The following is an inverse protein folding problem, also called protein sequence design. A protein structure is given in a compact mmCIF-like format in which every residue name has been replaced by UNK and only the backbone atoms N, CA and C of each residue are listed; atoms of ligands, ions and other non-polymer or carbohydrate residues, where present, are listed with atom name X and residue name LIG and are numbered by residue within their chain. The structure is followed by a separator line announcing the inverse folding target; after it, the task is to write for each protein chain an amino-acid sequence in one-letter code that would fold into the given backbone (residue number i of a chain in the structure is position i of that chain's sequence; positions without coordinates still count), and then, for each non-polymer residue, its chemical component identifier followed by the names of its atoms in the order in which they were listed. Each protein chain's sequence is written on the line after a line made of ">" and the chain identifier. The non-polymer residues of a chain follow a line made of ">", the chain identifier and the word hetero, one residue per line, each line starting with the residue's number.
data_IF_886483766524
#
_entry.id   IF_886483766524
#
_cell.length_a   1.000
_cell.length_b   1.000
_cell.length_c   1.000
_cell.angle_alpha   90.00
_cell.angle_beta   90.00
_cell.angle_gamma   90.00
#
_symmetry.space_group_name_H-M   'P 1'
#
loop_
_entity.id
_entity.type
_entity.pdbx_description
1 polymer ?
#
# COMPACT_ATOMS: atom_id res chain seq x y z
N UNK A 1 6.84 30.22 -5.58
CA UNK A 1 6.42 28.97 -6.52
C UNK A 1 4.69 28.72 -6.11
N UNK A 2 3.76 28.36 -7.11
CA UNK A 2 2.38 27.81 -6.89
C UNK A 2 2.46 27.01 -6.23
N UNK A 3 2.31 26.27 -5.49
CA UNK A 3 1.81 25.58 -4.82
C UNK A 3 0.62 24.68 -4.70
N UNK A 4 0.39 23.35 -4.51
CA UNK A 4 -0.99 22.86 -4.48
C UNK A 4 -1.08 22.33 -3.27
N UNK A 5 -2.15 22.67 -2.70
CA UNK A 5 -2.06 21.81 -0.74
C UNK A 5 -3.57 21.21 -0.62
N UNK A 6 -3.58 20.33 0.15
CA UNK A 6 -4.33 19.08 0.46
C UNK A 6 -3.82 19.03 2.12
N UNK A 7 -5.22 18.80 3.01
CA UNK A 7 -4.77 18.33 4.20
C UNK A 7 -5.72 17.13 4.39
N UNK A 8 -5.65 16.12 5.25
CA UNK A 8 -6.26 15.02 5.48
C UNK A 8 -6.62 14.72 6.68
N UNK A 9 -7.25 14.52 7.58
CA UNK A 9 -7.18 14.14 8.88
C UNK A 9 -7.85 12.98 9.42
N UNK A 10 -7.14 12.43 9.93
CA UNK A 10 -8.19 10.33 10.14
C UNK A 10 -7.86 10.32 11.55
N UNK A 11 -9.39 9.88 12.45
CA UNK A 11 -9.19 9.06 13.58
C UNK A 11 -9.76 8.13 13.62
N UNK A 12 -9.11 6.69 14.20
CA UNK A 12 -9.47 5.70 14.08
C UNK A 12 -8.13 4.65 15.49
N UNK A 13 -9.06 3.53 16.14
CA UNK A 13 -8.50 3.61 17.38
C UNK A 13 -7.62 4.05 18.25
N UNK A 14 -7.93 4.86 18.34
CA UNK A 14 -7.47 5.88 19.39
C UNK A 14 -6.11 6.57 19.20
N UNK A 15 -5.90 6.46 17.91
CA UNK A 15 -4.91 7.55 16.91
C UNK A 15 -5.90 8.42 16.25
N UNK A 16 -5.15 9.72 15.84
CA UNK A 16 -6.13 10.33 15.09
C UNK A 16 -3.82 10.76 14.39
N UNK A 17 -4.56 11.00 12.98
CA UNK A 17 -3.68 11.64 11.98
C UNK A 17 -3.63 12.55 10.92
N UNK A 18 -2.83 13.13 11.13
CA UNK A 18 -2.91 14.07 9.85
C UNK A 18 -1.75 14.72 9.12
N UNK A 19 -2.40 14.62 7.78
CA UNK A 19 -1.36 14.29 6.60
C UNK A 19 -1.52 15.80 5.60
N UNK A 20 -0.59 16.15 5.51
CA UNK A 20 -0.75 17.52 4.68
C UNK A 20 0.23 17.09 3.75
N UNK A 21 -0.33 17.54 2.44
CA UNK A 21 0.31 17.52 0.72
C UNK A 21 0.45 18.92 0.21
N UNK A 22 2.02 18.92 0.07
CA UNK A 22 2.07 20.04 -1.39
C UNK A 22 2.58 19.22 -2.52
N UNK A 23 2.14 20.03 -3.32
CA UNK A 23 2.84 19.53 -4.63
C UNK A 23 3.24 20.98 -5.31
N UNK A 24 4.03 20.80 -5.82
CA UNK A 24 4.63 21.86 -6.64
C UNK A 24 5.13 21.30 -8.21
N UNK A 25 3.90 21.97 -8.95
CA UNK A 25 4.60 21.50 -10.58
C UNK A 25 5.29 22.45 -11.08
N UNK A 26 6.22 23.41 -10.68
CA UNK A 26 7.19 24.00 -11.44
C UNK A 26 8.35 23.45 -10.77
N UNK A 27 8.83 22.55 -11.22
CA UNK A 27 10.26 22.08 -11.70
C UNK A 27 11.09 23.24 -12.22
N UNK A 28 11.37 24.35 -12.36
CA UNK A 28 12.42 25.10 -12.60
C UNK A 28 12.92 25.43 -11.58
N UNK A 29 12.28 25.31 -10.03
CA UNK A 29 13.11 25.72 -8.85
C UNK A 29 14.37 24.37 -8.90
N UNK A 30 14.36 23.88 -9.35
CA UNK A 30 15.45 22.29 -8.92
C UNK A 30 16.50 23.06 -9.73
N UNK A 31 17.76 22.72 -9.12
CA UNK A 31 19.04 22.82 -9.97
C UNK A 31 19.09 21.53 -11.01
N UNK A 32 19.50 22.08 -12.00
CA UNK A 32 19.46 21.52 -13.04
C UNK A 32 18.81 20.90 -13.77
N UNK A 33 17.47 21.65 -13.69
CA UNK A 33 16.26 20.67 -14.43
C UNK A 33 16.39 19.97 -15.51
N UNK A 34 17.34 20.41 -16.33
CA UNK A 34 17.84 19.60 -17.79
C UNK A 34 18.38 17.78 -17.36
N UNK A 35 18.43 17.56 -16.07
CA UNK A 35 18.91 16.54 -15.57
C UNK A 35 17.70 15.31 -15.18
N UNK A 36 16.42 16.31 -15.35
CA UNK A 36 15.54 15.73 -14.33
C UNK A 36 14.32 15.63 -15.78
N UNK A 37 15.00 14.18 -16.72
CA UNK A 37 14.02 14.29 -18.01
C UNK A 37 12.87 13.55 -17.79
N UNK A 38 11.62 13.87 -17.96
CA UNK A 38 10.34 13.66 -17.87
C UNK A 38 9.40 14.05 -16.07
N UNK A 39 10.07 14.41 -15.45
CA UNK A 39 9.95 15.13 -14.16
C UNK A 39 9.22 16.23 -14.59
N UNK A 40 7.56 16.08 -13.85
CA UNK A 40 6.94 16.97 -14.30
C UNK A 40 6.35 18.10 -12.45
N UNK A 41 6.61 16.78 -11.33
CA UNK A 41 6.58 17.64 -9.95
C UNK A 41 7.58 17.20 -9.00
N UNK A 42 7.55 18.30 -7.96
CA UNK A 42 7.66 17.44 -6.54
C UNK A 42 6.84 17.66 -5.52
N UNK A 43 6.66 17.05 -4.66
CA UNK A 43 5.78 16.67 -3.52
C UNK A 43 6.24 16.65 -2.28
N UNK A 44 6.05 17.00 -1.33
CA UNK A 44 6.12 16.95 0.07
C UNK A 44 4.65 16.57 1.03
N UNK A 45 4.81 15.12 1.46
CA UNK A 45 3.58 14.57 2.30
C UNK A 45 4.51 14.53 3.49
N UNK A 46 3.78 15.45 3.99
CA UNK A 46 3.91 15.50 6.09
C UNK A 46 3.03 15.10 6.65
N UNK A 47 3.69 13.81 7.90
CA UNK A 47 2.21 13.16 8.75
C UNK A 47 2.37 13.44 10.03
N UNK A 48 1.35 14.05 10.39
CA UNK A 48 1.64 13.94 11.81
C UNK A 48 0.50 13.10 13.06
N UNK A 49 0.96 12.24 13.81
CA UNK A 49 0.41 11.31 14.64
C UNK A 49 0.23 11.12 15.70
N UNK A 50 -0.58 11.45 16.50
CA UNK A 50 -1.23 11.23 18.04
C UNK A 50 -1.92 10.15 17.91
N UNK A 51 -1.20 9.73 19.21
CA UNK A 51 -1.55 8.71 20.13
C UNK A 51 -0.73 8.32 21.48
N UNK A 52 -1.94 8.26 22.64
CA UNK A 52 -1.61 8.12 24.01
C UNK A 52 -0.67 9.07 24.69
N UNK A 53 -0.93 10.10 23.92
CA UNK A 53 -0.22 11.15 24.66
C UNK A 53 1.04 11.89 23.92
N UNK A 54 1.68 10.86 22.97
CA UNK A 54 2.89 11.14 22.11
C UNK A 54 2.23 11.51 20.33
N UNK A 55 3.13 12.72 20.07
CA UNK A 55 3.03 13.00 18.89
C UNK A 55 4.28 12.51 18.06
N UNK A 56 3.94 12.10 16.98
CA UNK A 56 4.94 11.73 15.86
C UNK A 56 4.70 12.15 14.86
N UNK A 57 5.83 12.73 14.21
CA UNK A 57 6.21 13.82 12.53
C UNK A 57 6.89 12.69 11.93
N UNK A 58 6.69 13.20 10.66
CA UNK A 58 7.18 12.45 9.51
C UNK A 58 7.15 13.02 8.38
N UNK A 59 7.99 13.47 7.32
CA UNK A 59 8.01 14.15 6.44
C UNK A 59 8.82 13.65 5.17
N UNK A 60 8.47 12.95 3.90
CA UNK A 60 8.27 12.31 3.26
C UNK A 60 8.44 13.16 1.74
N UNK A 61 9.76 13.34 1.06
CA UNK A 61 10.04 14.06 -0.72
C UNK A 61 9.42 12.49 -1.90
N UNK A 62 8.65 13.33 -2.68
CA UNK A 62 8.68 12.79 -4.07
C UNK A 62 8.65 13.52 -4.86
N UNK A 63 9.55 12.88 -6.55
CA UNK A 63 9.54 13.27 -7.39
C UNK A 63 8.44 12.22 -8.29
N UNK A 64 7.81 13.18 -9.05
CA UNK A 64 7.01 12.63 -9.58
C UNK A 64 6.70 13.18 -11.40
N UNK A 65 5.64 12.43 -12.53
CA UNK A 65 5.06 12.87 -13.37
C UNK A 65 4.19 13.20 -13.37
N UNK A 66 3.04 13.09 -11.98
CA UNK A 66 1.65 13.67 -11.86
C UNK A 66 2.08 15.05 -12.11
N UNK A 67 0.74 16.06 -12.41
CA UNK A 67 1.11 17.03 -12.15
C UNK A 67 -0.67 17.44 -11.68
N UNK A 68 -1.02 18.91 -11.62
CA UNK A 68 -2.22 19.54 -11.25
C UNK A 68 -2.53 19.31 -9.36
N UNK A 69 -3.48 18.77 -8.95
CA UNK A 69 -3.74 19.35 -7.65
C UNK A 69 -3.03 18.22 -6.55
N UNK A 70 -2.90 18.73 -5.20
CA UNK A 70 -1.73 18.04 -4.31
C UNK A 70 -2.97 16.48 -4.12
N UNK A 71 -4.20 16.90 -3.70
CA UNK A 71 -5.24 15.75 -3.38
C UNK A 71 -5.14 14.62 -3.93
N UNK A 72 -5.25 14.25 -5.69
CA UNK A 72 -5.16 13.01 -6.05
C UNK A 72 -3.77 12.75 -5.89
N UNK A 73 -2.64 13.55 -5.79
CA UNK A 73 -1.75 12.72 -5.75
C UNK A 73 -1.24 12.49 -3.81
N UNK A 74 -2.00 12.97 -3.27
CA UNK A 74 -1.96 12.43 -1.37
C UNK A 74 -2.76 11.29 -1.59
N UNK A 75 -3.90 11.05 -2.38
CA UNK A 75 -4.83 9.94 -2.39
C UNK A 75 -4.18 8.82 -2.98
N UNK A 76 -3.51 8.67 -3.97
CA UNK A 76 -2.41 8.01 -4.75
C UNK A 76 -1.05 7.60 -3.65
N UNK A 77 -0.41 8.23 -3.29
CA UNK A 77 0.43 7.45 -2.34
C UNK A 77 -0.32 7.19 -1.17
N UNK A 78 -1.62 7.36 -0.56
CA UNK A 78 -2.30 6.75 0.42
C UNK A 78 -2.59 5.23 -0.18
N UNK A 79 -2.93 4.99 -1.59
CA UNK A 79 -3.43 4.00 -1.74
C UNK A 79 -2.38 3.24 -2.02
N UNK A 80 -1.10 3.61 -2.03
CA UNK A 80 0.22 2.82 -2.41
C UNK A 80 0.59 2.14 -1.44
N UNK A 81 0.14 2.87 0.01
CA UNK A 81 0.30 2.27 1.53
C UNK A 81 -0.75 1.05 1.51
N UNK A 82 -1.80 0.73 0.96
CA UNK A 82 -2.47 -0.18 0.83
C UNK A 82 -2.07 -1.86 0.44
N UNK A 83 -0.66 -1.44 -0.80
CA UNK A 83 -0.14 -2.46 -0.53
C UNK A 83 0.81 -3.46 0.37
N UNK A 84 1.46 -2.42 1.14
CA UNK A 84 2.01 -2.66 2.56
C UNK A 84 0.67 -3.68 3.28
N UNK A 85 -0.13 -2.83 3.65
CA UNK A 85 -1.05 -3.19 4.61
C UNK A 85 -1.85 -4.16 4.11
N UNK A 86 -2.65 -4.13 2.76
CA UNK A 86 -3.49 -5.37 2.22
C UNK A 86 -2.49 -6.38 1.50
N UNK A 87 -1.13 -6.30 0.82
CA UNK A 87 -0.60 -7.58 0.56
C UNK A 87 -0.08 -8.20 1.56
N UNK A 88 1.72 -7.52 1.33
CA UNK A 88 2.68 -7.96 2.49
C UNK A 88 2.25 -8.45 3.88
N UNK A 89 1.55 -7.50 4.35
CA UNK A 89 1.21 -8.08 5.69
C UNK A 89 0.35 -9.39 5.84
N UNK A 90 -0.50 -9.41 4.72
CA UNK A 90 -1.32 -10.55 5.29
C UNK A 90 -0.43 -12.06 4.51
N UNK A 91 0.22 -11.46 3.52
CA UNK A 91 1.04 -12.71 3.28
C UNK A 91 2.15 -13.02 4.41
N UNK A 92 2.87 -12.01 5.08
CA UNK A 92 3.70 -12.56 6.65
C UNK A 92 3.09 -13.06 7.11
N UNK A 93 2.22 -12.74 7.92
CA UNK A 93 1.16 -13.13 8.97
C UNK A 93 0.19 -13.85 8.64
N UNK A 94 -0.92 -13.96 7.59
CA UNK A 94 -1.78 -14.86 7.69
C UNK A 94 -1.17 -16.19 6.37
N UNK A 95 -0.14 -15.71 5.51
CA UNK A 95 0.68 -16.97 4.88
C UNK A 95 1.83 -17.47 5.49
N UNK A 96 2.53 -16.97 6.97
CA UNK A 96 3.71 -17.26 7.31
C UNK A 96 4.68 -17.46 6.55
N UNK A 97 4.56 -16.13 5.51
CA UNK A 97 6.26 -15.49 4.89
C UNK A 97 7.46 -15.62 5.41
N UNK A 98 7.68 -15.34 6.80
CA UNK A 98 8.16 -14.59 7.41
C UNK A 98 8.79 -16.19 8.58
N UNK A 99 7.33 -16.78 8.63
CA UNK A 99 8.30 -18.10 9.21
C UNK A 99 8.63 -19.13 7.99
N UNK A 100 8.74 -19.02 6.74
CA UNK A 100 9.25 -19.47 5.71
C UNK A 100 10.63 -20.09 5.79
N UNK A 101 11.09 -21.11 5.71
CA UNK A 101 12.49 -21.57 6.22
C UNK A 101 13.18 -21.67 4.69
N UNK A 102 11.83 -21.80 3.63
CA UNK A 102 12.60 -22.51 2.21
C UNK A 102 14.14 -21.05 1.32
N UNK A 103 15.07 -21.92 1.23
CA UNK A 103 16.13 -20.51 0.46
C UNK A 103 16.58 -21.02 -0.34
N UNK A 104 16.47 -22.47 -0.95
CA UNK A 104 17.11 -23.00 -2.19
C UNK A 104 16.14 -22.23 -3.73
N UNK A 105 17.49 -22.10 -4.04
CA UNK A 105 17.11 -21.93 -5.78
C UNK A 105 16.29 -20.91 -5.83
N UNK A 106 14.92 -21.24 -6.89
CA UNK A 106 13.83 -20.36 -7.11
C UNK A 106 13.06 -20.75 -6.35
N UNK A 107 12.93 -21.72 -5.23
CA UNK A 107 11.86 -21.80 -4.29
C UNK A 107 11.06 -21.04 -3.69
N UNK A 108 12.16 -20.06 -3.06
CA UNK A 108 11.29 -18.57 -2.49
C UNK A 108 10.35 -18.07 -3.49
N UNK A 109 10.85 -17.75 -4.51
CA UNK A 109 9.90 -16.37 -5.52
C UNK A 109 9.14 -17.51 -6.21
N UNK A 110 9.09 -19.11 -6.32
CA UNK A 110 7.41 -19.61 -6.93
C UNK A 110 6.99 -19.56 -5.88
N UNK A 111 7.23 -20.00 -4.81
CA UNK A 111 6.06 -19.60 -3.64
C UNK A 111 5.65 -18.59 -2.80
N UNK A 112 6.48 -17.40 -3.30
CA UNK A 112 5.43 -15.91 -3.18
C UNK A 112 4.41 -15.76 -4.34
N UNK A 113 5.04 -16.32 -5.59
CA UNK A 113 4.38 -16.46 -6.40
C UNK A 113 2.68 -17.33 -6.43
N UNK A 114 3.30 -18.13 -6.18
CA UNK A 114 2.01 -19.10 -5.95
C UNK A 114 1.11 -18.36 -4.54
N UNK A 115 1.34 -17.96 -3.19
CA UNK A 115 0.93 -17.39 -2.30
C UNK A 115 -0.01 -16.10 -3.04
N UNK A 116 0.37 -14.93 -3.73
CA UNK A 116 -0.18 -13.93 -4.34
C UNK A 116 -1.34 -14.79 -4.85
N UNK A 117 -1.10 -15.57 -6.01
CA UNK A 117 -1.89 -15.93 -6.73
C UNK A 117 -3.22 -16.96 -5.70
N UNK A 118 -3.41 -17.65 -4.61
CA UNK A 118 -3.92 -17.86 -3.69
C UNK A 118 -4.55 -16.56 -3.28
N UNK A 119 -3.97 -15.82 -2.77
CA UNK A 119 -4.53 -14.53 -1.49
C UNK A 119 -5.69 -13.73 -2.61
N UNK A 120 -4.85 -13.24 -4.22
CA UNK A 120 -6.19 -12.63 -5.38
C UNK A 120 -7.05 -13.49 -5.09
N UNK A 121 -7.52 -14.80 -5.56
CA UNK A 121 -8.21 -15.73 -5.84
C UNK A 121 -9.37 -15.83 -4.62
N UNK A 122 -8.81 -16.06 -3.19
CA UNK A 122 -9.87 -15.66 -1.93
C UNK A 122 -10.03 -14.30 -1.69
N UNK A 123 -9.78 -13.15 -2.09
CA UNK A 123 -10.29 -11.61 -2.00
C UNK A 123 -11.60 -11.74 -3.27
N UNK A 124 -11.62 -12.51 -4.03
CA UNK A 124 -12.51 -12.47 -5.66
C UNK A 124 -13.44 -13.10 -4.95
N UNK A 125 -13.41 -13.89 -4.43
CA UNK A 125 -14.54 -14.57 -3.80
C UNK A 125 -15.59 -14.01 -2.70
N UNK A 126 -16.41 -13.83 -3.28
CA UNK A 126 -17.87 -13.15 -2.69
C UNK A 126 -17.93 -13.77 -0.92
N UNK A 127 -17.38 -14.02 -0.04
CA UNK A 127 -18.18 -14.15 1.19
C UNK A 127 -17.87 -13.09 2.35
N UNK A 128 -18.41 -13.50 3.40
CA UNK A 128 -18.27 -12.85 4.40
C UNK A 128 -17.37 -13.05 5.38
N UNK A 129 -16.47 -14.33 5.24
CA UNK A 129 -14.97 -14.62 5.71
C UNK A 129 -13.82 -13.96 5.68
N UNK A 130 -12.92 -13.46 7.24
CA UNK A 130 -12.00 -13.22 7.09
C UNK A 130 -10.92 -14.53 5.67
N UNK A 131 -9.35 -13.57 5.37
CA UNK A 131 -8.38 -14.51 4.03
C UNK A 131 -8.59 -15.96 5.25
N UNK A 132 -7.92 -15.87 6.55
CA UNK A 132 -7.51 -17.01 7.56
C UNK A 132 -8.68 -17.98 6.88
N UNK A 133 -9.64 -17.66 7.55
CA UNK A 133 -11.05 -18.51 7.77
C UNK A 133 -11.47 -19.03 6.03
N UNK A 134 -10.90 -18.47 5.18
CA UNK A 134 -11.72 -18.76 3.71
C UNK A 134 -10.24 -19.72 3.62
N UNK A 135 -8.98 -19.39 3.17
CA UNK A 135 -8.27 -20.86 2.90
C UNK A 135 -8.71 -21.81 4.03
N UNK A 136 -8.72 -21.48 5.13
CA UNK A 136 -9.09 -23.12 6.41
C UNK A 136 -10.46 -23.62 5.67
N UNK A 137 -11.33 -22.79 5.22
CA UNK A 137 -12.29 -23.56 4.36
C UNK A 137 -11.77 -24.20 3.61
N UNK A 138 -11.24 -24.38 2.81
CA UNK A 138 -10.42 -24.39 1.45
C UNK A 138 -9.56 -25.83 1.58
N UNK A 139 -9.08 -25.38 2.33
CA UNK A 139 -7.78 -26.67 3.02
C UNK A 139 -9.17 -27.85 3.15
N UNK A 140 -10.05 -27.48 4.31
CA UNK A 140 -10.84 -28.76 4.27
C UNK A 140 -12.00 -29.27 3.49
N UNK A 141 -12.27 -28.72 2.68
CA UNK A 141 -13.96 -28.44 2.19
C UNK A 141 -13.03 -28.13 0.25
N UNK A 142 -13.00 -29.44 -0.60
CA UNK A 142 -12.96 -29.47 -1.41
C UNK A 142 -13.58 -29.04 -2.95
N UNK A 143 -14.90 -29.29 -2.57
CA UNK A 143 -15.71 -28.77 -3.05
C UNK A 143 -15.98 -27.13 -3.54
N UNK A 144 -15.58 -26.15 -1.96
CA UNK A 144 -15.12 -24.82 -1.56
C UNK A 144 -14.15 -24.56 -2.53
N UNK A 145 -13.19 -25.21 -2.43
CA UNK A 145 -11.64 -25.00 -2.41
C UNK A 145 -11.82 -24.92 -3.90
N UNK A 146 -12.23 -26.08 -4.76
CA UNK A 146 -12.91 -25.85 -6.47
C UNK A 146 -13.47 -25.02 -6.77
N UNK A 147 -14.90 -24.26 -5.87
CA UNK A 147 -15.26 -23.08 -6.32
C UNK A 147 -14.56 -21.59 -6.09
N UNK A 148 -13.63 -21.53 -5.03
CA UNK A 148 -12.41 -20.76 -5.73
C UNK A 148 -11.90 -20.35 -6.34
N UNK A 149 -10.95 -21.81 -6.83
CA UNK A 149 -9.86 -21.73 -7.90
C UNK A 149 -10.59 -21.64 -9.72
N UNK A 150 -11.91 -21.95 -9.17
CA UNK A 150 -12.72 -21.56 -10.69
C UNK A 150 -13.40 -20.24 -10.82
N UNK A 151 -13.31 -19.36 -9.54
CA UNK A 151 -13.42 -17.69 -9.84
C UNK A 151 -14.70 -17.76 -9.86
N UNK A 152 -15.96 -18.88 -9.82
CA UNK A 152 -17.40 -18.94 -9.64
C UNK A 152 -17.90 -18.30 -8.46
#
# INVERSE_FOLDING_TARGET
>A
VPVSYDEQTNADHGRVEVRRCCLVNDISTLPQPENWAGLQSIALLESERHQGGYTTRESRYYITTLTGKAKPFANAVRAHWGVENSLHWVLDVTFREDDCRIRRNNAPANLNTVRQISLNLIKKTKNRMSVKQTRFKAAWDDSFRSHILANQ
#
